data_IF_458751863168
#
_entry.id   IF_458751863168
#
_cell.length_a   1.000
_cell.length_b   1.000
_cell.length_c   1.000
_cell.angle_alpha   90.00
_cell.angle_beta   90.00
_cell.angle_gamma   90.00
#
_symmetry.space_group_name_H-M   'P 1'
#
loop_
_entity.id
_entity.type
_entity.pdbx_description
1 polymer ?
#
# COMPACT_ATOMS: atom_id res chain seq x y z
N UNK A 1 27.30 3.23 -12.71
CA UNK A 1 26.14 4.07 -12.84
C UNK A 1 25.05 3.69 -11.83
N UNK A 2 24.02 2.48 -12.62
CA UNK A 2 22.93 2.38 -12.06
C UNK A 2 23.05 1.49 -11.22
N UNK A 3 24.14 0.30 -10.58
CA UNK A 3 24.18 -0.55 -9.61
C UNK A 3 24.67 0.62 -8.35
N UNK A 4 25.36 1.75 -8.38
CA UNK A 4 25.74 2.63 -7.36
C UNK A 4 24.15 3.48 -6.78
N UNK A 5 23.48 3.89 -7.80
CA UNK A 5 21.39 4.57 -7.19
C UNK A 5 21.04 3.49 -6.90
N UNK A 6 20.95 1.92 -7.22
CA UNK A 6 20.33 1.23 -6.38
C UNK A 6 20.84 0.80 -4.98
N UNK A 7 22.20 0.74 -4.34
CA UNK A 7 22.60 0.60 -3.62
C UNK A 7 22.32 1.59 -2.61
N UNK A 8 22.41 3.01 -3.20
CA UNK A 8 21.82 3.85 -2.46
C UNK A 8 20.13 3.64 -1.88
N UNK A 9 19.14 3.49 -2.80
CA UNK A 9 18.39 3.40 -3.15
C UNK A 9 17.62 2.06 -1.61
N UNK A 10 18.45 0.74 -2.00
CA UNK A 10 18.29 -0.24 -0.80
C UNK A 10 19.01 0.54 0.79
N UNK A 11 20.03 1.24 0.21
CA UNK A 11 20.11 1.84 1.90
C UNK A 11 19.12 2.76 2.50
N UNK A 12 18.43 3.66 1.61
CA UNK A 12 17.55 4.08 1.99
C UNK A 12 16.11 3.50 2.78
N UNK A 13 15.96 2.10 2.03
CA UNK A 13 14.95 1.73 2.51
C UNK A 13 14.86 0.50 3.53
N UNK A 14 16.71 0.04 3.92
CA UNK A 14 17.07 -0.27 4.94
C UNK A 14 16.75 0.86 6.16
N UNK A 15 17.17 1.67 5.84
CA UNK A 15 17.04 3.41 7.07
C UNK A 15 15.65 3.12 7.46
N UNK A 16 14.80 3.65 6.71
CA UNK A 16 13.21 3.14 6.67
C UNK A 16 12.59 2.11 7.33
N UNK A 17 13.07 1.06 7.24
CA UNK A 17 12.91 -0.16 7.61
C UNK A 17 13.05 -0.22 9.17
N UNK A 18 14.55 0.28 9.65
CA UNK A 18 14.72 0.62 11.01
C UNK A 18 14.25 1.36 11.84
N UNK A 19 13.54 2.77 11.28
CA UNK A 19 12.64 3.48 11.44
C UNK A 19 11.50 3.07 12.24
N UNK A 20 11.15 2.69 11.15
CA UNK A 20 9.61 1.42 11.31
C UNK A 20 9.73 0.69 12.78
N UNK A 21 10.85 -0.11 12.36
CA UNK A 21 11.13 -1.10 13.08
C UNK A 21 10.91 -0.16 14.82
N UNK A 22 11.58 0.95 14.90
CA UNK A 22 11.15 1.26 16.03
C UNK A 22 10.07 1.63 16.89
N UNK A 23 9.01 1.97 15.95
CA UNK A 23 7.91 2.52 15.86
C UNK A 23 6.63 1.39 16.06
N UNK A 24 7.07 0.41 15.88
CA UNK A 24 6.30 -1.04 16.07
C UNK A 24 6.84 -1.76 17.64
N UNK A 25 8.01 -1.42 17.69
CA UNK A 25 8.63 -1.65 19.04
C UNK A 25 7.73 -0.78 20.60
N UNK A 26 8.07 0.30 19.75
CA UNK A 26 7.29 1.13 20.87
C UNK A 26 5.48 0.66 21.28
N UNK A 27 4.71 0.94 19.91
CA UNK A 27 3.81 0.35 19.77
C UNK A 27 3.48 -1.11 20.72
N UNK A 28 4.15 -2.29 20.41
CA UNK A 28 4.06 -3.59 21.14
C UNK A 28 4.71 -3.71 22.28
N UNK A 29 5.26 -2.59 22.72
CA UNK A 29 5.30 -2.80 24.15
C UNK A 29 4.44 -2.45 25.52
N UNK A 30 3.16 -1.52 24.66
CA UNK A 30 2.31 -1.26 25.57
C UNK A 30 1.29 -2.21 25.39
N UNK A 31 0.51 -2.95 26.03
CA UNK A 31 -0.81 -3.95 25.84
C UNK A 31 -2.30 -2.85 25.01
N UNK A 32 -1.98 -2.04 25.71
CA UNK A 32 -3.01 -1.11 25.48
C UNK A 32 -2.99 -0.64 23.57
N UNK A 33 -1.76 -0.16 23.33
CA UNK A 33 -1.94 0.12 22.16
C UNK A 33 -1.51 -1.16 21.61
N UNK A 34 -1.15 -2.11 21.79
CA UNK A 34 -0.97 -3.85 21.05
C UNK A 34 -2.70 -3.95 20.85
N UNK A 35 -3.18 -3.87 21.20
CA UNK A 35 -4.73 -4.05 21.26
C UNK A 35 -5.67 -3.41 20.85
N UNK A 36 -5.45 -1.96 20.89
CA UNK A 36 -5.86 -0.99 19.95
C UNK A 36 -5.60 -0.17 18.65
N UNK A 37 -3.85 -0.48 18.27
CA UNK A 37 -3.77 0.23 16.64
C UNK A 37 -3.88 -0.79 15.73
N UNK A 38 -4.24 0.11 14.78
CA UNK A 38 -4.05 -0.59 13.66
C UNK A 38 -3.03 0.13 12.81
N UNK A 39 -2.31 -0.78 11.80
CA UNK A 39 -1.24 -0.34 11.54
C UNK A 39 -1.58 -0.47 9.71
N UNK A 40 -1.62 0.58 9.12
CA UNK A 40 -1.07 0.46 8.07
C UNK A 40 -0.05 1.44 7.14
N UNK A 41 1.08 0.20 6.62
CA UNK A 41 1.75 0.82 5.57
C UNK A 41 1.56 0.82 4.21
N UNK A 42 1.93 1.94 3.73
CA UNK A 42 1.75 1.74 1.68
C UNK A 42 2.44 2.50 1.26
N UNK A 43 2.28 2.79 0.02
CA UNK A 43 3.29 3.69 -0.99
C UNK A 43 2.05 4.49 -1.25
N UNK A 44 2.34 5.45 -2.36
CA UNK A 44 1.56 6.59 -3.19
C UNK A 44 2.05 6.16 -4.81
N UNK A 45 3.52 5.75 -4.62
CA UNK A 45 3.80 5.09 -5.67
C UNK A 45 4.91 4.69 -6.01
N UNK A 46 4.92 3.27 -7.01
CA UNK A 46 6.23 2.81 -6.95
C UNK A 46 7.48 3.51 -7.54
N UNK A 47 8.54 2.94 -7.79
CA UNK A 47 10.22 3.36 -8.21
C UNK A 47 10.45 2.34 -9.19
N UNK A 48 10.78 2.71 -10.25
CA UNK A 48 11.53 2.19 -11.67
C UNK A 48 12.89 2.48 -11.22
N UNK A 49 13.22 2.74 -10.36
CA UNK A 49 14.79 2.14 -9.86
C UNK A 49 16.36 1.51 -11.24
N UNK A 50 15.70 2.00 -12.49
CA UNK A 50 16.31 1.70 -13.64
C UNK A 50 15.69 0.51 -14.69
N UNK A 51 15.14 0.25 -14.26
CA UNK A 51 13.75 -0.56 -14.92
C UNK A 51 13.59 -0.29 -16.14
N UNK A 52 13.70 -1.06 -17.41
CA UNK A 52 13.08 -0.23 -18.57
C UNK A 52 14.18 0.89 -18.80
N UNK A 53 15.27 1.29 -18.31
CA UNK A 53 16.31 2.35 -18.38
C UNK A 53 15.74 3.57 -18.12
N UNK A 54 14.54 3.41 -16.90
CA UNK A 54 13.63 5.05 -16.23
C UNK A 54 14.19 4.99 -15.30
N UNK A 55 14.05 5.92 -14.42
CA UNK A 55 14.52 6.68 -13.47
C UNK A 55 13.49 7.19 -13.17
N UNK A 56 12.66 7.16 -11.62
CA UNK A 56 11.19 7.83 -11.19
C UNK A 56 9.58 7.16 -11.30
N UNK A 57 8.82 8.03 -11.71
CA UNK A 57 7.40 7.95 -11.43
C UNK A 57 6.94 7.71 -12.72
N UNK A 58 7.23 8.18 -13.99
CA UNK A 58 6.41 8.95 -15.34
C UNK A 58 6.23 7.55 -15.75
N UNK A 59 5.83 6.60 -15.56
CA UNK A 59 4.96 5.20 -16.54
C UNK A 59 4.42 4.54 -15.79
N UNK A 60 3.39 3.82 -16.50
CA UNK A 60 2.45 3.08 -16.17
C UNK A 60 3.22 1.25 -15.67
N UNK A 61 4.07 1.24 -15.81
CA UNK A 61 4.87 -0.30 -15.60
C UNK A 61 4.14 -0.43 -14.35
N UNK A 62 4.04 -2.24 -13.97
CA UNK A 62 3.83 -2.11 -12.72
C UNK A 62 4.88 -1.73 -11.68
N UNK A 63 6.26 -1.72 -12.11
CA UNK A 63 7.65 -1.11 -11.05
C UNK A 63 6.80 -0.10 -10.23
N UNK A 64 5.98 0.92 -10.89
CA UNK A 64 6.00 2.34 -10.70
C UNK A 64 4.02 2.64 -10.35
N UNK A 65 3.54 1.91 -11.01
CA UNK A 65 2.07 1.93 -10.50
C UNK A 65 1.49 0.77 -9.05
N UNK A 66 2.62 -0.17 -9.28
CA UNK A 66 2.36 -1.53 -8.04
C UNK A 66 2.78 -0.89 -6.49
N UNK A 67 2.18 -0.94 -5.57
CA UNK A 67 2.66 -0.47 -4.61
C UNK A 67 2.36 -1.39 -3.74
N UNK A 68 3.41 -1.09 -2.42
CA UNK A 68 3.68 -2.25 -1.19
C UNK A 68 1.88 -1.85 -0.35
N UNK A 69 1.19 -2.33 -0.33
CA UNK A 69 0.18 -1.77 0.93
C UNK A 69 -0.21 -3.62 1.96
N UNK A 70 -0.12 -3.04 3.62
CA UNK A 70 -0.18 -4.03 4.17
C UNK A 70 -0.76 -3.32 5.23
N UNK A 71 -1.86 -3.98 6.03
CA UNK A 71 -2.49 -3.70 7.37
C UNK A 71 -2.35 -4.76 8.07
N UNK A 72 -1.57 -4.45 9.72
CA UNK A 72 -1.41 -4.81 10.93
C UNK A 72 -2.29 -4.60 11.86
N UNK A 73 -2.87 -5.06 13.28
CA UNK A 73 -3.84 -5.14 14.34
C UNK A 73 -4.19 -5.67 14.36
N UNK A 74 -5.18 -5.45 15.73
CA UNK A 74 -6.15 -6.40 16.29
C UNK A 74 -7.19 -7.03 15.14
N UNK A 75 -7.49 -7.72 15.54
CA UNK A 75 -8.42 -8.96 14.34
C UNK A 75 -8.20 -9.50 12.81
N UNK A 76 -7.55 -8.79 12.61
CA UNK A 76 -6.73 -8.82 11.28
C UNK A 76 -5.86 -10.01 11.07
N UNK A 77 -6.30 -10.91 10.15
CA UNK A 77 -5.99 -11.66 9.66
C UNK A 77 -4.09 -12.08 9.76
N UNK A 78 -3.61 -12.19 10.45
CA UNK A 78 -2.34 -12.07 9.57
C UNK A 78 -1.45 -13.34 9.03
N UNK A 79 -0.72 -12.53 8.17
CA UNK A 79 0.08 -13.66 7.34
C UNK A 79 -1.00 -14.12 6.07
N UNK A 80 -1.76 -12.98 5.65
CA UNK A 80 -2.60 -13.14 4.49
C UNK A 80 -1.99 -12.96 3.83
N UNK A 81 -1.90 -13.04 2.40
CA UNK A 81 -1.59 -12.74 0.58
C UNK A 81 -3.09 -12.19 0.59
N UNK A 82 -3.43 -11.07 -0.23
CA UNK A 82 -4.80 -10.81 -1.00
C UNK A 82 -3.79 -10.31 -1.76
N UNK A 83 -4.84 -11.72 -3.03
CA UNK A 83 -4.27 -11.37 -4.47
C UNK A 83 -5.19 -10.41 -5.09
N UNK A 84 -6.28 -10.56 -5.52
CA UNK A 84 -7.06 -9.45 -5.56
C UNK A 84 -6.57 -8.21 -6.12
N UNK A 85 -7.07 -7.33 -7.13
CA UNK A 85 -6.61 -6.15 -7.33
C UNK A 85 -6.82 -5.05 -6.06
N UNK A 86 -6.20 -4.11 -5.48
CA UNK A 86 -6.54 -3.55 -4.29
C UNK A 86 -5.84 -1.73 -5.29
N UNK A 87 -6.84 -0.38 -4.81
CA UNK A 87 -6.43 0.78 -5.16
C UNK A 87 -5.99 1.34 -3.68
N UNK A 88 -4.95 2.67 -4.27
CA UNK A 88 -4.53 3.17 -2.63
C UNK A 88 -5.54 3.85 -2.25
N UNK A 89 -7.25 4.48 -3.03
CA UNK A 89 -8.26 4.52 -3.05
C UNK A 89 -9.15 4.16 -1.98
N UNK A 90 -8.53 2.71 -1.85
CA UNK A 90 -9.37 1.76 -0.43
C UNK A 90 -9.21 2.46 0.61
N UNK A 91 -7.99 2.78 1.43
CA UNK A 91 -7.28 2.75 2.02
C UNK A 91 -8.06 3.84 3.22
N UNK A 92 -8.53 4.97 2.67
CA UNK A 92 -9.54 5.80 3.16
C UNK A 92 -10.34 4.66 3.97
N UNK A 93 -11.91 4.61 3.15
CA UNK A 93 -12.95 3.87 3.20
C UNK A 93 -12.61 2.94 4.47
N UNK A 94 -11.58 1.84 4.13
CA UNK A 94 -11.21 0.58 5.27
C UNK A 94 -10.58 1.01 6.28
N UNK A 95 -9.81 2.22 6.67
CA UNK A 95 -9.24 2.82 7.96
C UNK A 95 -10.78 3.05 8.37
N UNK A 96 -11.74 3.83 8.11
CA UNK A 96 -12.92 4.26 8.41
C UNK A 96 -14.20 3.48 9.16
N UNK A 97 -13.89 2.01 8.01
CA UNK A 97 -14.79 1.03 8.36
C UNK A 97 -14.15 0.39 9.46
N UNK A 98 -12.82 -0.01 9.64
CA UNK A 98 -12.11 -0.10 10.68
C UNK A 98 -12.04 0.30 11.90
N UNK A 99 -12.97 1.28 12.32
CA UNK A 99 -13.05 2.31 13.49
C UNK A 99 -13.86 2.40 13.27
N UNK A 100 -15.46 1.88 12.42
CA UNK A 100 -16.76 1.76 12.80
C UNK A 100 -17.52 2.81 12.27
N UNK A 101 -16.82 3.59 11.33
CA UNK A 101 -17.38 4.72 10.61
C UNK A 101 -18.11 4.18 9.22
N UNK A 102 -19.13 4.15 9.47
CA UNK A 102 -20.20 4.27 7.76
C UNK A 102 -19.50 5.09 7.13
N UNK A 103 -18.97 4.08 5.72
CA UNK A 103 -18.35 4.79 4.37
C UNK A 103 -19.38 4.33 3.69
N UNK A 104 -20.69 3.91 3.81
CA UNK A 104 -21.61 3.58 2.67
C UNK A 104 -22.58 4.93 2.41
N UNK A 105 -22.22 5.75 2.18
CA UNK A 105 -22.81 6.97 2.47
C UNK A 105 -22.00 8.48 1.85
N UNK A 106 -20.54 8.36 1.80
CA UNK A 106 -19.36 8.83 2.17
C UNK A 106 -19.11 8.88 0.65
N UNK A 107 -19.74 8.45 -0.29
CA UNK A 107 -19.09 8.87 -2.18
C UNK A 107 -17.91 8.71 -1.87
N UNK A 108 -17.30 7.33 -1.95
CA UNK A 108 -15.60 6.84 -2.11
C UNK A 108 -15.53 6.36 -3.54
N UNK A 109 -14.60 6.62 -4.24
CA UNK A 109 -14.21 5.98 -5.01
C UNK A 109 -13.55 4.87 -4.93
N UNK A 110 -13.39 4.70 -3.70
CA UNK A 110 -12.36 3.37 -3.37
C UNK A 110 -13.68 2.35 -2.79
N UNK A 111 -13.21 1.18 -2.40
CA UNK A 111 -14.13 0.10 -1.66
C UNK A 111 -13.58 -0.28 -0.44
N UNK A 112 -14.57 -0.05 0.81
CA UNK A 112 -13.87 -0.98 2.28
C UNK A 112 -12.98 -2.03 1.92
N UNK A 113 -11.89 -2.33 2.70
CA UNK A 113 -11.24 -3.73 1.99
C UNK A 113 -11.08 -4.54 3.59
N UNK A 114 -12.33 -4.18 4.62
CA UNK A 114 -12.41 -4.50 6.07
C UNK A 114 -12.77 -6.12 5.98
N UNK A 115 -13.49 -6.47 4.94
CA UNK A 115 -14.30 -7.45 5.39
C UNK A 115 -12.93 -8.75 4.74
N UNK A 116 -12.32 -8.21 3.75
CA UNK A 116 -10.94 -8.94 3.03
C UNK A 116 -10.12 -9.04 4.55
N UNK A 117 -9.53 -8.33 4.98
CA UNK A 117 -8.54 -8.05 6.16
C UNK A 117 -9.33 -8.97 7.29
N UNK A 118 -10.53 -9.06 7.73
CA UNK A 118 -11.20 -10.22 8.97
C UNK A 118 -11.12 -11.46 8.49
N UNK A 119 -11.75 -11.66 7.34
CA UNK A 119 -12.19 -12.87 6.96
C UNK A 119 -10.96 -14.21 6.99
N UNK A 120 -11.06 -14.98 7.81
CA UNK A 120 -10.08 -16.33 7.76
C UNK A 120 -10.50 -17.27 6.84
N UNK A 121 -11.66 -16.90 5.48
CA UNK A 121 -11.79 -18.06 4.22
C UNK A 121 -11.19 -17.91 3.61
N UNK A 122 -11.20 -18.50 2.33
CA UNK A 122 -10.32 -18.92 1.54
C UNK A 122 -10.67 -17.35 0.17
N UNK A 123 -9.94 -16.28 0.17
CA UNK A 123 -10.86 -15.40 -1.12
C UNK A 123 -10.25 -16.21 -2.27
N UNK A 124 -12.26 -15.54 -2.59
CA UNK A 124 -11.53 -15.72 -4.61
C UNK A 124 -11.16 -14.71 -4.89
N UNK A 125 -10.16 -15.14 -6.11
CA UNK A 125 -9.90 -14.21 -6.85
C UNK A 125 -10.65 -13.50 -7.60
N UNK A 126 -10.76 -12.32 -7.42
CA UNK A 126 -11.74 -11.50 -7.27
C UNK A 126 -11.56 -11.08 -8.95
N UNK A 127 -12.71 -10.75 -9.96
CA UNK A 127 -12.52 -10.25 -11.46
C UNK A 127 -11.89 -8.56 -11.14
N UNK A 128 -11.90 -7.69 -10.00
CA UNK A 128 -11.62 -6.25 -9.80
C UNK A 128 -10.47 -5.88 -10.39
N UNK A 129 -11.02 -5.19 -11.69
CA UNK A 129 -9.81 -4.18 -11.91
C UNK A 129 -9.60 -2.94 -11.07
N UNK A 130 -8.18 -2.11 -11.23
CA UNK A 130 -8.00 -0.96 -10.83
C UNK A 130 -7.60 -0.52 -11.84
N UNK A 131 -7.86 0.96 -11.44
CA UNK A 131 -7.63 1.94 -12.63
C UNK A 131 -6.50 3.22 -12.34
N UNK A 132 -5.56 3.35 -12.61
CA UNK A 132 -4.57 4.63 -12.63
C UNK A 132 -4.49 5.58 -13.58
N UNK A 133 -4.25 7.16 -13.04
CA UNK A 133 -4.41 7.82 -14.14
C UNK A 133 -2.96 8.67 -13.83
N UNK A 134 -2.60 9.15 -15.28
CA UNK A 134 -1.14 10.07 -14.93
C UNK A 134 -1.96 10.91 -16.21
N UNK A 135 -1.90 12.18 -15.85
CA UNK A 135 -1.80 13.75 -16.66
C UNK A 135 -0.35 14.47 -16.52
N UNK A 136 0.04 14.12 -17.47
CA UNK A 136 1.72 14.89 -18.27
C UNK A 136 1.59 16.44 -18.63
N UNK A 137 1.53 17.25 -18.69
CA UNK A 137 1.26 18.31 -20.00
C UNK A 137 3.31 17.91 -20.67
N UNK A 138 3.83 17.44 -20.28
CA UNK A 138 5.37 17.30 -20.89
C UNK A 138 6.01 15.60 -21.29
N UNK A 139 4.89 15.25 -21.71
CA UNK A 139 4.87 13.89 -21.99
C UNK A 139 5.50 13.69 -24.05
N UNK A 140 6.55 13.60 -24.64
CA UNK A 140 6.83 13.39 -25.35
C UNK A 140 6.26 12.28 -26.36
N UNK A 141 5.75 11.27 -25.46
CA UNK A 141 4.66 10.27 -26.01
C UNK A 141 3.28 10.38 -25.95
N UNK A 142 2.92 11.28 -26.57
CA UNK A 142 1.51 12.02 -27.37
C UNK A 142 1.37 12.24 -28.32
N UNK A 143 1.33 11.53 -29.39
CA UNK A 143 1.23 12.31 -30.88
C UNK A 143 -0.20 12.52 -30.68
#
# INVERSE_FOLDING_TARGET
>A
RIQRLREVYFGMCAQMDDLVGRILKYVWKTQDLKENTVIVFWSDHGELAGEHYQVYKNSMYEASSRTAMIFSGPKIVSRKIVREATSSLDVTPTILDLVGVDVSTAGFDGESQKNVLLSRGEQNDGERAVYTEYYSGFAPTGS
#
